data_IF_718234792342
#
_entry.id   IF_718234792342
#
_cell.length_a   1.000
_cell.length_b   1.000
_cell.length_c   1.000
_cell.angle_alpha   90.00
_cell.angle_beta   90.00
_cell.angle_gamma   90.00
#
_symmetry.space_group_name_H-M   'P 1'
#
loop_
_entity.id
_entity.type
_entity.pdbx_description
1 polymer ?
#
# COMPACT_ATOMS: atom_id res chain seq x y z
N UNK A 1 32.72 -6.79 12.93
CA UNK A 1 31.94 -6.48 12.04
C UNK A 1 30.78 -7.28 12.18
N UNK A 2 29.33 -7.54 11.46
CA UNK A 2 28.44 -8.62 11.74
C UNK A 2 28.89 -9.85 10.55
N UNK A 3 28.52 -11.11 11.18
CA UNK A 3 28.81 -11.74 10.24
C UNK A 3 27.74 -12.35 8.93
N UNK A 4 27.91 -12.42 7.78
CA UNK A 4 26.85 -12.30 6.84
C UNK A 4 26.33 -13.81 7.50
N UNK A 5 26.69 -15.19 7.36
CA UNK A 5 25.94 -15.92 7.66
C UNK A 5 25.04 -16.12 8.93
N UNK A 6 25.05 -15.41 9.53
CA UNK A 6 24.45 -15.05 11.18
C UNK A 6 23.21 -14.27 10.82
N UNK A 7 23.51 -13.40 10.01
CA UNK A 7 22.37 -12.52 9.44
C UNK A 7 21.37 -13.02 8.62
N UNK A 8 22.05 -13.97 7.55
CA UNK A 8 21.44 -14.54 6.66
C UNK A 8 20.28 -15.85 7.33
N UNK A 9 21.07 -16.66 8.49
CA UNK A 9 20.56 -17.45 9.02
C UNK A 9 18.96 -16.36 10.11
N UNK A 10 19.49 -15.21 10.62
CA UNK A 10 17.90 -14.68 11.04
C UNK A 10 17.53 -14.31 9.88
N UNK A 11 17.19 -13.85 9.25
CA UNK A 11 16.23 -13.65 7.40
C UNK A 11 15.40 -14.79 7.39
N UNK A 12 16.41 -15.92 7.37
CA UNK A 12 15.56 -17.11 7.13
C UNK A 12 14.54 -17.47 7.99
N UNK A 13 14.98 -17.32 9.16
CA UNK A 13 14.29 -17.89 10.56
C UNK A 13 13.56 -16.60 10.78
N UNK A 14 12.83 -15.77 10.71
CA UNK A 14 11.79 -14.32 10.24
C UNK A 14 11.40 -14.73 9.43
N UNK A 15 11.64 -15.13 8.05
CA UNK A 15 11.21 -15.31 6.80
C UNK A 15 9.70 -16.69 7.20
N UNK A 16 10.71 -17.40 7.22
CA UNK A 16 9.78 -19.22 7.01
C UNK A 16 9.38 -19.41 8.61
N UNK A 17 9.66 -18.56 10.24
CA UNK A 17 8.47 -18.59 10.70
C UNK A 17 8.95 -20.08 11.70
N UNK A 18 10.56 -20.27 11.11
CA UNK A 18 10.37 -21.72 12.51
C UNK A 18 11.84 -22.12 11.95
N UNK A 19 12.68 -22.47 13.09
CA UNK A 19 14.60 -22.71 12.58
C UNK A 19 14.12 -23.78 11.80
N UNK A 20 13.55 -25.17 12.02
CA UNK A 20 13.69 -26.36 10.97
C UNK A 20 13.48 -25.70 9.39
N UNK A 21 12.61 -25.04 9.06
CA UNK A 21 11.96 -24.02 7.43
C UNK A 21 13.67 -23.62 7.07
N UNK A 22 13.77 -22.32 7.96
CA UNK A 22 15.06 -21.87 8.02
C UNK A 22 16.31 -23.11 7.64
N UNK A 23 16.56 -24.03 8.02
CA UNK A 23 17.47 -24.70 8.20
C UNK A 23 17.01 -25.52 6.54
N UNK A 24 16.16 -25.76 6.33
CA UNK A 24 15.88 -26.72 5.06
C UNK A 24 16.51 -25.28 3.75
N UNK A 25 15.46 -23.77 3.83
CA UNK A 25 15.71 -22.98 3.02
C UNK A 25 17.15 -22.79 2.77
N UNK A 26 17.85 -22.95 3.78
CA UNK A 26 19.24 -22.43 3.81
C UNK A 26 20.76 -23.82 3.58
N UNK A 27 19.82 -24.91 3.66
CA UNK A 27 20.24 -26.35 3.04
C UNK A 27 21.20 -26.69 4.45
N UNK A 28 21.71 -26.06 5.37
CA UNK A 28 22.25 -26.48 6.42
C UNK A 28 21.10 -27.31 7.96
N UNK A 29 22.43 -27.74 9.09
CA UNK A 29 21.28 -28.17 9.87
C UNK A 29 20.87 -27.32 10.60
N UNK A 30 19.69 -27.38 11.48
CA UNK A 30 19.13 -27.43 12.84
C UNK A 30 19.80 -26.74 13.72
N UNK A 31 20.55 -27.45 13.84
CA UNK A 31 21.89 -27.12 14.94
C UNK A 31 22.84 -25.85 14.57
N UNK A 32 22.81 -25.92 13.36
CA UNK A 32 23.90 -24.56 12.64
C UNK A 32 22.99 -23.55 12.61
N UNK A 33 22.08 -23.64 12.18
CA UNK A 33 20.99 -22.58 12.38
C UNK A 33 20.98 -21.76 14.00
N UNK A 34 20.23 -22.65 14.95
CA UNK A 34 20.86 -22.12 16.43
C UNK A 34 21.73 -21.82 17.11
N UNK A 35 23.04 -21.88 16.31
CA UNK A 35 24.51 -21.46 17.11
C UNK A 35 24.36 -20.13 16.01
N UNK A 36 24.32 -20.09 14.65
CA UNK A 36 24.60 -18.92 14.27
C UNK A 36 23.79 -17.65 14.57
N UNK A 37 22.11 -17.86 15.29
CA UNK A 37 21.48 -17.00 16.05
C UNK A 37 21.85 -17.11 17.30
N UNK A 38 22.42 -17.89 18.47
CA UNK A 38 22.66 -17.35 19.62
C UNK A 38 24.36 -16.94 19.35
N UNK A 39 25.41 -17.16 18.51
CA UNK A 39 26.67 -16.67 18.84
C UNK A 39 25.72 -14.80 18.03
N UNK A 40 24.78 -14.53 17.25
CA UNK A 40 24.60 -13.05 16.52
C UNK A 40 23.78 -12.39 18.18
N UNK A 41 22.98 -13.35 18.50
CA UNK A 41 22.38 -12.59 19.88
C UNK A 41 23.38 -12.17 21.05
N UNK A 42 24.55 -13.24 21.41
CA UNK A 42 25.59 -13.25 22.53
C UNK A 42 26.26 -11.75 21.83
N UNK A 43 27.17 -11.70 20.50
CA UNK A 43 27.71 -10.92 20.17
C UNK A 43 27.05 -9.21 20.45
N UNK A 44 25.82 -9.31 20.40
CA UNK A 44 24.92 -8.10 20.02
C UNK A 44 24.29 -7.53 21.68
N UNK A 45 24.32 -8.80 22.32
CA UNK A 45 24.26 -8.60 24.08
C UNK A 45 22.54 -8.30 23.75
N UNK A 46 21.97 -9.08 22.91
CA UNK A 46 20.18 -8.97 23.34
C UNK A 46 19.46 -10.11 22.42
N UNK A 47 18.51 -10.02 22.52
CA UNK A 47 17.60 -10.94 22.65
C UNK A 47 16.82 -10.76 20.65
N UNK A 48 17.20 -11.74 19.44
CA UNK A 48 16.99 -10.58 18.01
C UNK A 48 15.56 -11.77 17.59
N UNK A 49 15.20 -12.96 19.05
CA UNK A 49 13.86 -13.77 18.24
C UNK A 49 12.61 -14.01 19.52
N UNK A 50 11.60 -13.58 19.80
CA UNK A 50 10.81 -14.92 20.43
C UNK A 50 10.22 -15.98 19.68
N UNK A 51 10.60 -16.57 20.82
CA UNK A 51 10.00 -18.23 20.92
C UNK A 51 8.61 -18.60 20.87
N UNK A 52 7.76 -18.98 20.40
CA UNK A 52 6.68 -19.22 20.28
C UNK A 52 5.61 -20.30 19.13
N UNK A 53 4.23 -20.14 19.12
CA UNK A 53 4.14 -21.28 17.75
C UNK A 53 4.55 -20.95 17.13
N UNK A 54 4.72 -19.56 16.57
CA UNK A 54 5.74 -19.47 15.68
C UNK A 54 6.95 -18.34 15.97
N UNK A 55 7.92 -18.51 15.46
CA UNK A 55 9.18 -17.10 15.77
C UNK A 55 8.88 -15.87 15.22
N UNK A 56 8.84 -15.15 16.09
CA UNK A 56 8.77 -13.78 15.81
C UNK A 56 9.82 -12.95 15.73
N UNK A 57 10.19 -11.66 15.27
CA UNK A 57 11.70 -11.22 15.52
C UNK A 57 10.83 -9.83 17.03
N UNK A 58 12.27 -9.85 17.85
CA UNK A 58 12.45 -8.50 18.28
C UNK A 58 11.86 -7.11 17.86
N UNK A 59 12.17 -5.99 18.09
CA UNK A 59 12.53 -4.66 17.39
C UNK A 59 13.69 -4.61 17.33
N UNK A 60 14.75 -5.59 18.02
CA UNK A 60 16.14 -5.42 17.25
C UNK A 60 16.36 -6.48 16.38
N UNK A 61 15.58 -7.70 16.36
CA UNK A 61 15.43 -8.37 15.24
C UNK A 61 15.28 -8.07 14.07
N UNK A 62 14.20 -7.34 14.45
CA UNK A 62 13.43 -6.33 13.15
C UNK A 62 14.24 -5.86 12.24
N UNK A 63 15.09 -4.90 13.00
CA UNK A 63 16.37 -3.71 12.84
C UNK A 63 17.39 -4.67 11.31
N UNK A 64 17.55 -5.73 12.11
CA UNK A 64 18.68 -6.59 11.38
C UNK A 64 17.89 -7.09 10.46
N UNK A 65 16.61 -7.37 10.24
CA UNK A 65 16.08 -8.23 8.98
C UNK A 65 15.79 -7.03 8.03
N UNK A 66 15.50 -5.70 8.62
CA UNK A 66 15.94 -4.72 7.33
C UNK A 66 17.31 -4.33 7.26
N UNK A 67 17.89 -4.35 7.61
CA UNK A 67 19.56 -3.79 7.25
C UNK A 67 19.91 -5.00 6.79
N UNK A 68 20.01 -6.32 7.01
CA UNK A 68 20.17 -7.46 5.57
C UNK A 68 19.49 -7.46 4.29
N UNK A 69 18.39 -7.25 4.49
CA UNK A 69 17.57 -6.43 2.83
C UNK A 69 18.49 -5.61 2.43
N UNK A 70 18.20 -4.44 2.70
CA UNK A 70 19.10 -3.60 2.22
C UNK A 70 20.57 -3.94 1.98
N UNK A 71 21.23 -4.61 2.42
CA UNK A 71 22.34 -5.08 1.95
C UNK A 71 22.31 -6.00 0.58
N UNK A 72 21.12 -6.94 0.76
CA UNK A 72 20.83 -8.17 -0.23
C UNK A 72 21.07 -7.06 -1.51
N UNK A 73 19.82 -6.04 -1.56
CA UNK A 73 19.81 -5.01 -2.24
C UNK A 73 20.79 -4.33 -2.88
N UNK A 74 21.54 -3.92 -2.15
CA UNK A 74 23.07 -3.27 -2.31
C UNK A 74 23.86 -4.23 -3.05
N UNK A 75 24.34 -5.47 -2.73
CA UNK A 75 25.09 -6.46 -3.42
C UNK A 75 24.33 -6.51 -4.96
N UNK A 76 22.94 -6.98 -5.18
CA UNK A 76 22.39 -7.32 -6.62
C UNK A 76 22.82 -6.10 -7.42
N UNK A 77 22.56 -4.60 -6.77
CA UNK A 77 22.41 -3.87 -7.25
C UNK A 77 24.18 -3.91 -7.95
N UNK A 78 25.14 -4.07 -7.41
CA UNK A 78 26.82 -4.07 -7.46
C UNK A 78 26.78 -4.98 -8.59
N UNK A 79 26.62 -6.08 -8.22
CA UNK A 79 26.29 -6.94 -9.06
C UNK A 79 25.64 -7.26 -10.75
N UNK A 80 24.83 -6.82 -10.27
CA UNK A 80 23.85 -6.14 -12.04
C UNK A 80 24.48 -5.29 -12.77
N UNK A 81 25.63 -4.01 -12.10
CA UNK A 81 26.50 -3.37 -12.55
C UNK A 81 27.76 -3.64 -13.20
N UNK A 82 28.45 -5.11 -12.15
CA UNK A 82 29.39 -5.56 -12.56
C UNK A 82 29.44 -6.27 -13.98
N UNK A 83 28.29 -7.12 -14.26
CA UNK A 83 27.54 -8.21 -15.31
C UNK A 83 27.40 -7.27 -16.32
N UNK A 84 27.44 -5.81 -16.31
CA UNK A 84 26.52 -5.00 -17.45
C UNK A 84 27.78 -5.48 -18.72
N UNK A 85 29.17 -5.83 -18.60
CA UNK A 85 29.76 -6.19 -19.82
C UNK A 85 29.86 -7.40 -20.28
N UNK A 86 29.24 -8.59 -19.50
CA UNK A 86 29.18 -9.96 -19.55
C UNK A 86 27.80 -10.46 -20.30
N UNK A 87 28.33 -11.56 -21.51
CA UNK A 87 27.59 -11.96 -22.37
C UNK A 87 26.42 -12.72 -21.86
N UNK A 88 26.24 -13.06 -19.96
CA UNK A 88 25.76 -13.84 -19.79
C UNK A 88 23.57 -13.68 -20.11
N UNK A 89 23.88 -14.91 -20.12
CA UNK A 89 22.27 -14.99 -21.55
C UNK A 89 20.80 -15.05 -20.64
N UNK A 90 21.39 -14.93 -19.19
CA UNK A 90 20.29 -15.02 -18.08
C UNK A 90 20.44 -14.05 -17.41
N UNK A 91 20.65 -12.78 -17.31
CA UNK A 91 20.67 -11.78 -16.07
C UNK A 91 19.83 -12.06 -15.08
N UNK A 92 19.93 -12.12 -14.07
CA UNK A 92 19.32 -11.87 -12.61
C UNK A 92 18.28 -10.79 -12.68
N UNK A 93 16.88 -11.05 -12.60
CA UNK A 93 16.02 -10.08 -12.32
C UNK A 93 16.16 -9.70 -10.73
N UNK A 94 16.45 -8.33 -10.10
CA UNK A 94 15.94 -7.88 -8.82
C UNK A 94 14.36 -7.48 -8.77
N UNK A 95 14.03 -7.89 -7.25
CA UNK A 95 12.68 -7.99 -6.64
C UNK A 95 12.80 -6.74 -5.76
N UNK A 96 11.79 -6.10 -5.97
CA UNK A 96 11.57 -4.77 -5.49
C UNK A 96 9.96 -5.02 -4.99
N UNK A 97 9.78 -5.52 -3.23
CA UNK A 97 8.45 -4.87 -2.93
C UNK A 97 7.96 -3.61 -2.38
N UNK A 98 6.79 -3.59 -2.84
CA UNK A 98 6.53 -2.20 -2.28
C UNK A 98 4.79 -2.70 -2.01
N UNK A 99 4.56 -1.53 -0.82
CA UNK A 99 3.01 -1.65 -0.75
C UNK A 99 2.42 -0.12 -0.98
N UNK A 100 0.97 -0.31 -1.48
CA UNK A 100 0.19 0.61 -2.20
C UNK A 100 -1.37 0.34 -2.34
N UNK A 101 -1.84 1.11 -1.49
CA UNK A 101 -3.46 1.05 -1.11
C UNK A 101 -4.17 1.22 -3.11
N UNK A 102 -4.88 -0.17 -3.13
CA UNK A 102 -5.98 -0.07 -4.21
C UNK A 102 -6.41 0.64 -5.47
N UNK A 103 -6.49 2.26 -5.10
CA UNK A 103 -6.53 3.17 -5.62
C UNK A 103 -5.79 3.64 -6.31
N UNK A 104 -4.58 3.75 -5.55
CA UNK A 104 -3.68 4.53 -6.14
C UNK A 104 -2.48 3.57 -7.17
N UNK A 105 -2.53 1.78 -7.06
CA UNK A 105 -2.15 0.86 -7.42
C UNK A 105 -2.56 1.09 -8.81
N UNK A 106 -4.27 1.45 -8.84
CA UNK A 106 -5.28 1.26 -10.01
C UNK A 106 -4.94 2.15 -10.69
N UNK A 107 -4.59 3.55 -10.50
CA UNK A 107 -4.92 5.18 -10.99
C UNK A 107 -3.74 5.14 -11.23
N UNK A 108 -2.83 5.42 -11.11
CA UNK A 108 -1.20 6.00 -11.01
C UNK A 108 0.00 5.11 -11.36
N UNK A 109 -0.01 4.41 -9.90
CA UNK A 109 1.27 3.83 -9.54
C UNK A 109 1.36 2.82 -10.80
N UNK A 110 1.06 1.73 -10.86
CA UNK A 110 1.24 1.05 -12.10
C UNK A 110 1.93 1.36 -13.48
N UNK A 111 0.75 2.61 -14.56
CA UNK A 111 1.10 2.53 -15.44
C UNK A 111 2.84 4.00 -14.73
N UNK A 112 2.58 4.63 -13.71
CA UNK A 112 4.23 5.34 -13.51
C UNK A 112 5.18 4.58 -13.08
N UNK A 113 5.43 3.31 -12.80
CA UNK A 113 6.48 2.65 -12.12
C UNK A 113 6.75 1.74 -13.58
N UNK A 114 6.04 1.25 -14.76
CA UNK A 114 6.23 0.11 -15.79
C UNK A 114 7.22 0.81 -16.60
N UNK A 115 7.82 1.74 -16.89
CA UNK A 115 8.63 2.16 -17.64
C UNK A 115 10.06 1.95 -17.08
N UNK A 116 10.18 2.35 -15.69
CA UNK A 116 11.54 1.99 -14.78
C UNK A 116 11.20 0.24 -15.04
N UNK A 117 10.67 -0.27 -14.52
CA UNK A 117 10.40 -1.96 -14.32
C UNK A 117 10.83 -2.44 -15.96
N UNK A 118 10.74 -2.27 -16.95
CA UNK A 118 10.94 -3.00 -18.19
C UNK A 118 12.56 -2.16 -18.02
N UNK A 119 12.51 -1.32 -18.38
CA UNK A 119 14.27 -0.80 -18.43
C UNK A 119 15.11 -0.93 -17.81
N UNK A 120 14.89 -1.15 -16.18
CA UNK A 120 16.10 -1.99 -15.22
C UNK A 120 15.61 -3.05 -14.97
N UNK A 121 15.30 -3.97 -15.85
CA UNK A 121 14.63 -5.82 -15.51
C UNK A 121 14.07 -5.66 -14.14
N UNK A 122 13.62 -5.26 -13.46
CA UNK A 122 13.30 -4.74 -12.33
C UNK A 122 11.79 -5.98 -12.18
N UNK A 123 11.76 -6.42 -11.30
CA UNK A 123 10.17 -7.09 -10.78
C UNK A 123 9.89 -6.40 -9.48
N UNK A 124 8.47 -6.49 -9.88
CA UNK A 124 7.62 -5.77 -8.53
C UNK A 124 7.38 -6.49 -7.69
N UNK A 125 7.32 -6.52 -6.56
CA UNK A 125 5.93 -7.70 -5.48
C UNK A 125 4.94 -6.65 -5.30
N UNK A 126 3.88 -6.09 -5.41
CA UNK A 126 2.92 -5.11 -4.54
C UNK A 126 2.16 -6.17 -3.40
N UNK A 127 2.17 -5.82 -2.52
CA UNK A 127 0.90 -5.60 -1.52
C UNK A 127 0.11 -4.34 -1.06
N UNK A 128 -1.14 -5.12 -1.58
CA UNK A 128 -2.34 -4.19 -1.37
C UNK A 128 -2.95 -4.28 -0.17
N UNK A 129 -2.69 -3.28 0.75
CA UNK A 129 -3.53 -3.58 2.04
C UNK A 129 -3.47 -2.26 2.34
N UNK A 130 -4.43 -2.40 3.25
CA UNK A 130 -4.89 -1.25 4.07
C UNK A 130 -3.56 -0.22 5.18
N UNK A 131 -3.93 0.77 5.36
CA UNK A 131 -2.81 1.73 5.82
C UNK A 131 -2.34 1.56 6.93
N UNK A 132 -2.69 0.70 7.84
CA UNK A 132 -2.09 0.23 9.30
C UNK A 132 -1.36 -0.91 8.90
N UNK A 133 -1.08 -2.03 7.90
CA UNK A 133 -0.61 -2.90 7.68
C UNK A 133 1.05 -2.55 6.81
N UNK A 134 0.29 -1.84 6.45
CA UNK A 134 1.64 -0.88 5.10
C UNK A 134 2.51 -0.62 5.94
N UNK A 135 2.07 0.61 6.92
CA UNK A 135 3.55 0.36 7.96
C UNK A 135 3.77 -0.50 8.65
N UNK A 136 3.35 -1.47 9.04
CA UNK A 136 4.42 -2.69 9.43
C UNK A 136 4.88 -3.30 8.40
N UNK A 137 4.53 -3.56 7.47
CA UNK A 137 5.24 -4.14 6.35
C UNK A 137 6.07 -3.20 5.91
N UNK A 138 6.17 -1.93 5.88
CA UNK A 138 7.50 -1.08 6.12
C UNK A 138 8.74 -1.23 6.90
N UNK A 139 7.66 -0.78 8.00
CA UNK A 139 8.76 -1.32 9.78
C UNK A 139 9.52 -2.69 9.75
N UNK A 140 9.16 -3.81 9.06
CA UNK A 140 9.54 -5.27 9.26
C UNK A 140 10.72 -5.21 7.72
N UNK A 141 10.77 -4.43 7.16
CA UNK A 141 11.71 -4.96 6.20
C UNK A 141 10.59 -5.36 5.24
N UNK A 142 9.54 -5.87 5.03
CA UNK A 142 8.88 -6.65 4.09
C UNK A 142 8.83 -5.83 2.26
N UNK A 143 8.65 -4.14 2.71
CA UNK A 143 8.63 -4.09 1.63
C UNK A 143 9.40 -2.38 1.86
N UNK A 144 10.08 -2.03 0.64
CA UNK A 144 11.11 -1.02 0.68
C UNK A 144 10.74 0.12 0.58
N UNK A 145 9.32 0.54 0.26
CA UNK A 145 8.48 1.71 0.03
C UNK A 145 7.22 0.91 0.39
N UNK A 146 6.05 2.12 1.02
CA UNK A 146 4.92 2.66 1.00
C UNK A 146 3.85 3.63 0.67
N UNK A 147 3.10 3.26 -0.36
CA UNK A 147 2.37 4.99 -0.42
C UNK A 147 1.04 4.85 0.59
N UNK A 148 1.12 5.96 1.69
CA UNK A 148 0.29 6.17 2.63
C UNK A 148 -0.24 7.81 2.71
N UNK A 149 -1.05 7.58 3.84
CA UNK A 149 -1.78 8.94 4.22
C UNK A 149 -1.35 9.25 5.44
N UNK A 150 -0.51 8.76 5.75
CA UNK A 150 0.57 8.90 7.35
C UNK A 150 1.72 10.15 7.01
N UNK A 151 1.78 11.47 7.32
CA UNK A 151 3.25 11.82 6.91
C UNK A 151 4.11 12.28 7.98
N UNK A 152 4.00 11.29 8.92
CA UNK A 152 4.86 11.36 9.62
C UNK A 152 5.56 9.87 9.65
N UNK A 153 7.15 9.99 9.53
CA UNK A 153 7.96 8.74 8.90
C UNK A 153 8.20 7.97 10.55
N UNK A 154 8.46 6.86 9.88
CA UNK A 154 8.58 5.88 10.89
C UNK A 154 10.42 6.40 10.97
N UNK A 155 11.12 5.46 12.13
CA UNK A 155 12.66 5.63 12.70
C UNK A 155 13.17 4.63 11.32
N UNK A 156 13.78 5.35 11.08
CA UNK A 156 14.16 4.80 9.60
C UNK A 156 14.42 4.92 8.66
N UNK A 157 12.91 5.61 8.50
CA UNK A 157 12.47 6.24 7.04
C UNK A 157 12.74 7.36 6.95
N UNK A 158 11.84 8.12 5.49
CA UNK A 158 11.49 9.26 5.19
C UNK A 158 10.11 8.93 4.94
N UNK A 159 9.31 10.13 5.14
CA UNK A 159 8.05 10.47 4.52
C UNK A 159 8.00 11.68 3.43
N UNK A 160 8.14 11.72 1.49
CA UNK A 160 7.82 12.47 1.00
C UNK A 160 6.37 12.42 0.86
N UNK A 161 5.97 14.10 0.66
CA UNK A 161 4.60 14.51 0.50
C UNK A 161 4.41 13.80 -1.16
N UNK A 162 3.70 13.60 -1.65
CA UNK A 162 3.32 12.90 -3.25
C UNK A 162 2.31 13.88 -3.89
N UNK A 163 1.39 14.08 -2.63
CA UNK A 163 0.31 15.08 -3.58
C UNK A 163 -1.31 15.02 -3.16
N UNK A 164 -2.01 14.93 -3.98
CA UNK A 164 -3.58 14.39 -3.21
C UNK A 164 -4.64 14.23 -4.16
N UNK A 165 -5.16 13.10 -3.72
CA UNK A 165 -6.01 12.07 -4.30
C UNK A 165 -7.39 12.64 -3.83
N UNK A 166 -7.36 13.17 -4.73
CA UNK A 166 -9.46 13.94 -4.75
C UNK A 166 -10.28 12.46 -4.78
N UNK A 167 -11.29 12.98 -3.92
CA UNK A 167 -12.67 11.46 -4.03
C UNK A 167 -13.85 12.76 -4.34
N UNK A 168 -14.63 11.81 -4.92
CA UNK A 168 -15.89 12.22 -5.43
C UNK A 168 -17.14 11.20 -4.96
N UNK A 169 -17.91 12.25 -3.99
CA UNK A 169 -19.24 10.97 -3.94
C UNK A 169 -20.29 10.60 -5.37
N UNK A 170 -20.32 9.72 -5.61
CA UNK A 170 -20.64 9.42 -7.15
C UNK A 170 -22.15 8.59 -6.61
N UNK A 171 -22.95 7.83 -7.49
CA UNK A 171 -24.08 7.21 -7.77
C UNK A 171 -24.49 7.32 -9.09
N UNK A 172 -25.17 6.01 -9.53
CA UNK A 172 -26.04 5.25 -10.65
C UNK A 172 -26.99 6.53 -10.72
N UNK A 173 -27.13 6.67 -12.27
CA UNK A 173 -28.41 7.91 -12.46
C UNK A 173 -29.59 7.54 -12.22
N UNK A 174 -29.84 6.36 -12.31
CA UNK A 174 -30.99 5.90 -12.01
C UNK A 174 -31.90 6.42 -9.83
N UNK A 175 -30.46 6.38 -9.07
CA UNK A 175 -30.31 6.71 -8.12
C UNK A 175 -30.79 8.16 -7.67
N UNK A 176 -30.53 8.79 -8.66
CA UNK A 176 -30.43 10.17 -8.55
C UNK A 176 -31.37 10.65 -9.18
N UNK A 177 -31.97 9.96 -10.24
CA UNK A 177 -33.60 10.15 -10.33
C UNK A 177 -34.66 9.91 -9.20
N UNK A 178 -34.31 9.36 -8.37
CA UNK A 178 -34.94 8.62 -7.04
C UNK A 178 -35.42 9.46 -6.54
N UNK A 179 -33.91 10.26 -6.29
CA UNK A 179 -33.52 11.28 -5.12
C UNK A 179 -34.16 12.54 -5.66
N UNK A 180 -34.36 13.20 -6.74
CA UNK A 180 -34.97 14.17 -7.57
C UNK A 180 -36.74 14.63 -7.19
N UNK A 181 -37.07 13.11 -6.68
CA UNK A 181 -38.36 13.66 -6.43
C UNK A 181 -39.01 13.73 -4.99
N UNK A 182 -39.70 14.83 -4.42
CA UNK A 182 -39.85 14.32 -2.74
C UNK A 182 -40.35 13.58 -2.06
N UNK A 183 -39.91 13.58 -0.96
CA UNK A 183 -40.32 12.41 0.10
C UNK A 183 -40.45 13.11 1.22
N UNK A 184 -41.16 12.36 2.60
CA UNK A 184 -41.17 12.58 3.65
C UNK A 184 -39.93 13.27 4.38
N UNK A 185 -38.69 12.92 4.13
CA UNK A 185 -38.18 13.52 4.77
C UNK A 185 -37.30 14.86 4.24
N UNK A 186 -37.60 15.08 2.61
CA UNK A 186 -36.95 15.93 1.77
C UNK A 186 -37.68 16.62 0.77
N UNK A 187 -39.02 17.55 1.15
CA UNK A 187 -40.59 17.94 -0.11
C UNK A 187 -39.92 18.62 -1.17
N UNK A 188 -38.36 19.05 -0.61
CA UNK A 188 -37.79 20.12 -2.13
C UNK A 188 -37.32 19.14 -2.87
N UNK A 189 -37.26 17.59 -2.95
CA UNK A 189 -36.16 16.42 -3.40
C UNK A 189 -34.94 16.94 -3.38
N UNK A 190 -33.83 16.07 -4.53
CA UNK A 190 -32.48 16.67 -3.86
C UNK A 190 -31.60 15.62 -3.38
N UNK A 191 -30.77 15.68 -3.02
CA UNK A 191 -29.22 15.20 -2.64
C UNK A 191 -29.54 15.75 -1.26
N UNK A 192 -29.54 15.17 0.07
CA UNK A 192 -29.84 15.75 1.54
C UNK A 192 -29.17 14.32 2.15
N UNK A 193 -28.75 15.13 3.57
CA UNK A 193 -28.56 14.25 4.40
C UNK A 193 -29.01 12.76 4.73
N UNK A 194 -30.46 13.17 5.17
CA UNK A 194 -31.64 12.72 5.08
C UNK A 194 -31.73 11.46 3.76
N UNK A 195 -30.80 11.79 2.73
CA UNK A 195 -31.22 10.20 1.81
C UNK A 195 -30.08 9.71 1.79
N UNK A 196 -28.84 10.60 1.92
CA UNK A 196 -27.20 9.53 2.14
C UNK A 196 -27.51 8.64 2.86
N UNK A 197 -28.27 9.00 4.59
CA UNK A 197 -28.00 7.95 5.89
C UNK A 197 -29.20 6.62 5.64
N UNK A 198 -30.28 7.30 4.64
CA UNK A 198 -31.74 5.99 4.18
C UNK A 198 -30.97 5.07 3.40
N UNK A 199 -30.26 5.58 2.21
CA UNK A 199 -29.59 4.98 0.98
C UNK A 199 -28.34 3.97 1.10
N UNK A 200 -27.67 2.69 1.10
CA UNK A 200 -26.78 2.09 1.65
C UNK A 200 -25.45 2.93 0.89
N UNK A 201 -24.56 2.56 1.49
CA UNK A 201 -23.26 3.51 0.88
C UNK A 201 -22.57 1.75 0.67
N UNK A 202 -21.96 2.08 -0.41
CA UNK A 202 -20.67 0.91 -1.00
C UNK A 202 -19.46 1.40 -0.35
N UNK A 203 -18.86 1.06 0.23
CA UNK A 203 -17.73 0.94 1.40
C UNK A 203 -16.27 -0.58 0.72
N UNK A 204 -15.50 0.06 0.78
CA UNK A 204 -14.52 -0.77 0.35
C UNK A 204 -14.23 -2.19 0.83
N UNK A 205 -13.33 -1.31 2.26
CA UNK A 205 -13.55 -2.13 3.08
C UNK A 205 -14.26 -1.70 5.19
N UNK A 206 -13.93 -2.47 6.02
CA UNK A 206 -14.39 -2.01 7.41
C UNK A 206 -13.52 -0.77 7.98
N UNK A 207 -12.34 -0.09 7.31
CA UNK A 207 -11.60 0.35 7.63
C UNK A 207 -11.58 1.56 6.66
N UNK A 208 -12.06 1.63 5.76
CA UNK A 208 -12.32 2.33 5.00
C UNK A 208 -13.76 3.93 5.49
N UNK A 209 -12.72 4.95 5.50
CA UNK A 209 -13.78 5.97 6.08
C UNK A 209 -13.85 7.42 5.46
N UNK A 210 -13.86 6.86 4.26
CA UNK A 210 -14.16 8.13 3.49
C UNK A 210 -15.57 8.47 3.51
N UNK A 211 -16.83 7.60 3.33
CA UNK A 211 -18.19 7.91 3.26
C UNK A 211 -17.97 8.83 4.94
N UNK A 212 -17.68 8.37 5.97
CA UNK A 212 -17.91 9.10 7.12
C UNK A 212 -17.46 10.39 7.22
N UNK A 213 -16.35 10.30 6.33
CA UNK A 213 -14.98 11.63 6.25
C UNK A 213 -15.95 12.88 5.28
N UNK A 214 -16.62 12.12 4.41
CA UNK A 214 -17.55 12.86 3.42
C UNK A 214 -18.47 13.65 4.21
N UNK A 215 -19.46 12.70 4.95
CA UNK A 215 -20.59 13.10 5.91
C UNK A 215 -20.27 14.35 7.32
N UNK A 216 -19.15 13.94 7.73
CA UNK A 216 -18.79 14.68 8.44
C UNK A 216 -18.12 16.16 8.39
N UNK A 217 -17.87 15.85 7.06
CA UNK A 217 -17.14 17.57 6.34
C UNK A 217 -17.93 18.20 5.54
N UNK A 218 -19.17 18.04 5.13
CA UNK A 218 -20.12 18.50 4.13
C UNK A 218 -20.98 18.67 5.28
N UNK A 219 -21.63 17.62 6.01
CA UNK A 219 -22.88 17.94 6.72
C UNK A 219 -22.41 18.16 8.31
N UNK A 220 -21.43 17.61 8.72
CA UNK A 220 -21.09 17.51 10.46
C UNK A 220 -21.90 16.62 10.88
N UNK A 221 -22.04 15.30 9.87
CA UNK A 221 -22.30 14.57 10.66
C UNK A 221 -21.36 13.51 11.00
N UNK A 222 -20.43 13.47 12.75
CA UNK A 222 -19.85 12.45 13.06
C UNK A 222 -20.50 11.13 13.70
N UNK A 223 -19.87 10.37 13.04
CA UNK A 223 -20.37 8.86 13.79
C UNK A 223 -21.71 8.25 13.32
N UNK A 224 -22.07 8.74 12.02
CA UNK A 224 -23.18 8.52 11.36
C UNK A 224 -23.53 7.66 11.31
N UNK A 225 -24.86 6.71 11.41
CA UNK A 225 -25.33 5.63 11.16
C UNK A 225 -26.21 5.08 9.92
N UNK A 226 -25.95 4.03 9.26
CA UNK A 226 -26.48 4.19 7.71
C UNK A 226 -26.08 2.84 7.40
N UNK A 227 -27.31 1.90 6.26
CA UNK A 227 -26.61 1.18 5.68
C UNK A 227 -25.02 0.48 5.08
N UNK A 228 -24.56 -0.19 4.84
CA UNK A 228 -23.40 -0.26 4.06
C UNK A 228 -23.18 -1.61 3.86
N UNK A 229 -22.79 -1.63 2.28
CA UNK A 229 -22.24 -2.42 1.45
C UNK A 229 -20.62 -2.64 1.44
N UNK A 230 -20.17 -3.83 1.82
CA UNK A 230 -18.24 -3.92 1.99
C UNK A 230 -18.00 -4.24 0.30
N UNK A 231 -17.38 -4.18 -0.86
CA UNK A 231 -16.99 -4.62 -1.69
C UNK A 231 -15.38 -4.34 -1.96
N UNK A 232 -14.31 -5.24 -1.41
CA UNK A 232 -12.95 -5.07 -1.05
C UNK A 232 -12.11 -4.83 -3.08
N UNK A 233 -12.91 -4.39 -4.03
CA UNK A 233 -12.67 -4.87 -4.82
C UNK A 233 -12.51 -3.52 -5.84
N UNK A 234 -11.71 -2.75 -6.81
CA UNK A 234 -11.67 -1.69 -7.38
C UNK A 234 -13.03 -1.66 -8.50
N UNK A 235 -12.96 -2.95 -8.92
CA UNK A 235 -13.99 -3.02 -10.07
C UNK A 235 -15.37 -3.31 -9.98
N UNK A 236 -15.26 -4.21 -8.72
CA UNK A 236 -16.33 -4.96 -8.08
C UNK A 236 -16.93 -3.87 -7.71
N UNK A 237 -15.94 -2.67 -6.77
CA UNK A 237 -16.82 -1.29 -6.30
C UNK A 237 -17.36 -0.47 -7.30
N UNK A 238 -16.91 -0.53 -8.51
CA UNK A 238 -17.56 0.50 -9.39
C UNK A 238 -18.35 0.04 -9.30
N UNK A 239 -18.54 -1.55 -10.17
CA UNK A 239 -19.92 -1.89 -10.98
C UNK A 239 -21.11 -2.22 -9.95
N UNK A 240 -20.71 -2.18 -8.33
CA UNK A 240 -21.80 -2.12 -7.40
C UNK A 240 -22.05 -0.85 -7.39
N UNK A 241 -21.62 0.47 -7.90
CA UNK A 241 -21.91 1.64 -7.91
C UNK A 241 -23.12 1.33 -9.24
N UNK A 242 -22.60 1.34 -10.45
CA UNK A 242 -23.20 0.97 -11.67
C UNK A 242 -24.66 0.29 -11.77
N UNK A 243 -24.75 -0.47 -10.95
CA UNK A 243 -26.07 -1.32 -10.90
C UNK A 243 -26.90 -0.62 -9.46
N UNK A 244 -26.65 0.35 -9.22
CA UNK A 244 -27.30 1.09 -8.01
C UNK A 244 -27.47 0.28 -6.51
N UNK A 245 -26.57 -0.09 -6.13
CA UNK A 245 -26.32 -0.73 -4.99
C UNK A 245 -26.29 0.43 -4.33
N UNK A 246 -25.96 1.16 -4.09
CA UNK A 246 -26.02 2.49 -3.61
C UNK A 246 -25.13 3.42 -3.86
N UNK A 247 -24.69 4.19 -2.91
CA UNK A 247 -23.65 5.83 -3.62
C UNK A 247 -22.22 5.44 -2.76
N UNK A 248 -21.28 5.89 -3.30
CA UNK A 248 -19.92 5.71 -2.65
C UNK A 248 -18.64 6.94 -3.20
N UNK A 249 -17.71 6.88 -2.64
CA UNK A 249 -16.53 7.76 -2.95
C UNK A 249 -15.69 7.12 -3.96
N UNK A 250 -15.40 7.85 -5.29
CA UNK A 250 -14.48 7.33 -6.17
C UNK A 250 -13.56 8.39 -6.34
N UNK A 251 -11.86 8.22 -6.91
CA UNK A 251 -10.80 9.01 -7.37
C UNK A 251 -11.47 9.81 -8.55
N UNK A 252 -11.25 11.13 -8.56
CA UNK A 252 -11.37 11.76 -9.96
C UNK A 252 -10.53 11.35 -10.97
N UNK A 253 -9.44 10.33 -10.97
CA UNK A 253 -8.50 9.83 -11.56
C UNK A 253 -9.65 8.77 -12.26
N UNK A 254 -9.73 7.82 -11.41
CA UNK A 254 -10.66 6.59 -12.01
C UNK A 254 -11.97 6.82 -12.66
N UNK A 255 -12.91 8.29 -12.37
CA UNK A 255 -13.87 8.55 -12.69
C UNK A 255 -13.33 8.84 -14.55
N UNK A 256 -12.31 9.65 -14.53
CA UNK A 256 -11.22 10.20 -16.05
C UNK A 256 -11.51 9.04 -16.72
N UNK A 257 -10.62 7.77 -17.04
CA UNK A 257 -10.34 6.99 -16.89
C UNK A 257 -11.69 5.85 -17.59
N UNK A 258 -12.67 6.14 -17.41
CA UNK A 258 -13.89 5.34 -17.40
C UNK A 258 -14.63 6.13 -18.48
N UNK A 259 -14.48 5.76 -20.25
CA UNK A 259 -14.52 6.26 -21.27
C UNK A 259 -15.41 5.13 -21.84
N UNK A 260 -15.76 3.95 -21.26
CA UNK A 260 -16.93 3.06 -21.78
C UNK A 260 -17.41 2.11 -20.62
N UNK A 261 -17.72 2.85 -19.71
CA UNK A 261 -18.74 2.49 -18.52
C UNK A 261 -19.65 3.14 -18.32
N UNK A 262 -20.69 2.71 -18.26
CA UNK A 262 -22.10 3.93 -17.53
C UNK A 262 -21.73 4.69 -17.00
N UNK A 263 -22.20 5.89 -17.17
CA UNK A 263 -21.52 7.27 -16.30
C UNK A 263 -21.92 6.66 -15.04
N UNK A 264 -21.37 7.06 -14.16
CA UNK A 264 -21.70 7.06 -12.77
C UNK A 264 -21.84 9.26 -12.60
N UNK A 265 -22.79 9.55 -11.63
CA UNK A 265 -22.96 10.49 -11.49
C UNK A 265 -22.73 11.53 -10.18
N UNK A 266 -21.67 13.00 -9.96
CA UNK A 266 -21.25 12.86 -9.14
C UNK A 266 -22.17 13.89 -8.40
N UNK A 267 -22.44 13.02 -7.27
CA UNK A 267 -23.92 14.10 -5.85
C UNK A 267 -23.63 15.38 -5.84
N UNK A 268 -23.44 16.51 -5.23
CA UNK A 268 -22.19 17.15 -5.10
C UNK A 268 -21.09 17.57 -5.36
N UNK A 269 -20.77 17.72 -7.03
CA UNK A 269 -19.86 17.85 -7.82
C UNK A 269 -18.66 19.15 -6.72
N UNK A 270 -18.96 20.01 -6.06
CA UNK A 270 -18.29 20.96 -5.35
C UNK A 270 -18.36 20.31 -3.80
N UNK A 271 -18.09 19.56 -3.56
CA UNK A 271 -18.07 18.95 -2.47
C UNK A 271 -16.95 17.21 -2.39
N UNK A 272 -15.69 17.58 -3.04
CA UNK A 272 -14.98 16.54 -2.45
C UNK A 272 -14.55 16.00 -1.59
N UNK A 273 -13.58 15.14 -1.43
CA UNK A 273 -13.11 14.65 -0.12
C UNK A 273 -11.62 14.54 -1.12
N UNK A 274 -10.86 15.17 -0.02
CA UNK A 274 -9.07 15.54 -0.50
C UNK A 274 -8.07 15.06 0.34
N UNK A 275 -7.46 13.45 0.01
CA UNK A 275 -6.20 12.78 0.78
C UNK A 275 -5.47 13.12 0.56
N UNK A 276 -4.51 13.38 1.24
CA UNK A 276 -3.20 13.82 1.35
C UNK A 276 -2.69 11.83 1.12
N UNK A 277 -1.21 11.70 0.22
CA UNK A 277 -0.67 10.66 0.12
C UNK A 277 0.91 11.08 0.19
N UNK A 278 1.54 10.71 0.59
CA UNK A 278 2.85 10.28 1.24
C UNK A 278 3.71 8.97 0.43
N UNK A 279 4.73 8.79 -0.30
CA UNK A 279 5.68 7.81 -0.14
C UNK A 279 6.27 7.64 1.08
N UNK A 280 6.21 6.51 1.63
CA UNK A 280 7.43 6.60 3.47
C UNK A 280 8.29 5.38 2.44
N UNK A 281 9.99 5.63 2.66
CA UNK A 281 10.55 4.71 2.43
C UNK A 281 12.24 4.41 2.89
N UNK A 282 12.80 3.47 3.11
CA UNK A 282 14.14 3.59 3.61
C UNK A 282 14.91 5.15 3.84
N UNK A 283 15.01 5.70 4.81
CA UNK A 283 16.57 6.63 4.65
C UNK A 283 17.91 6.31 3.91
N UNK A 284 18.17 5.31 4.10
CA UNK A 284 19.05 4.91 3.12
C UNK A 284 18.71 3.43 2.11
N UNK A 285 17.73 3.91 0.78
CA UNK A 285 18.04 3.33 -0.11
C UNK A 285 19.12 2.64 -0.96
N UNK A 286 19.17 1.72 -1.17
CA UNK A 286 19.88 0.72 -2.10
C UNK A 286 19.63 1.41 -3.82
N UNK A 287 20.09 1.54 -4.89
CA UNK A 287 20.47 2.36 -6.30
C UNK A 287 19.07 1.91 -6.68
N UNK A 288 18.50 0.69 -7.05
CA UNK A 288 17.12 0.30 -7.60
C UNK A 288 16.22 0.80 -6.59
N UNK A 289 16.03 0.84 -5.60
CA UNK A 289 15.47 1.64 -4.44
C UNK A 289 15.05 2.69 -4.64
N UNK A 290 16.24 3.37 -4.92
CA UNK A 290 15.64 5.23 -5.67
C UNK A 290 15.76 5.29 -6.70
N UNK A 291 16.37 4.54 -7.61
CA UNK A 291 15.28 4.23 -8.79
C UNK A 291 13.60 4.32 -8.98
N UNK A 292 13.34 3.32 -8.22
CA UNK A 292 11.61 3.38 -7.76
C UNK A 292 11.04 4.81 -7.42
N UNK A 293 11.53 5.38 -6.22
CA UNK A 293 11.11 6.48 -5.79
C UNK A 293 11.12 7.44 -6.11
N UNK A 294 12.32 7.81 -6.93
CA UNK A 294 11.97 8.55 -8.22
C UNK A 294 10.85 8.53 -9.32
N UNK A 295 11.00 7.17 -10.03
CA UNK A 295 9.84 7.46 -10.88
C UNK A 295 8.43 7.60 -10.08
N UNK A 296 7.87 6.82 -8.45
CA UNK A 296 6.63 6.98 -7.84
C UNK A 296 6.53 8.60 -7.71
N UNK A 297 7.53 9.78 -7.70
CA UNK A 297 7.49 10.83 -7.02
C UNK A 297 7.11 11.31 -8.89
N UNK A 298 7.55 10.88 -9.79
CA UNK A 298 7.30 11.48 -10.91
C UNK A 298 5.99 11.63 -11.43
N UNK A 299 5.61 9.85 -11.19
CA UNK A 299 3.92 9.39 -11.32
C UNK A 299 3.19 10.47 -10.87
N UNK A 300 3.21 10.49 -9.37
CA UNK A 300 2.31 11.42 -8.37
C UNK A 300 2.72 12.76 -8.84
N UNK A 301 3.55 13.43 -9.41
CA UNK A 301 3.51 14.50 -9.92
C UNK A 301 2.42 14.60 -11.05
N UNK A 302 2.99 14.50 -11.68
CA UNK A 302 1.62 13.83 -13.03
C UNK A 302 0.37 13.90 -13.09
N UNK A 303 0.16 12.86 -11.74
CA UNK A 303 -1.32 12.15 -11.59
C UNK A 303 -1.85 13.32 -10.53
N UNK A 304 -1.42 13.55 -9.51
CA UNK A 304 -2.12 13.59 -8.44
C UNK A 304 -2.50 15.35 -8.13
N UNK A 305 -3.29 16.00 -7.42
CA UNK A 305 -3.13 17.41 -7.23
C UNK A 305 -2.12 17.81 -6.54
N UNK A 306 -1.19 18.80 -6.57
CA UNK A 306 -0.27 19.60 -6.34
C UNK A 306 -1.02 20.33 -5.17
N UNK A 307 -0.38 20.78 -4.03
CA UNK A 307 -0.67 21.64 -2.97
C UNK A 307 0.20 22.80 -3.14
#
# INVERSE_FOLDING_TARGET
>A
MLDARQLEALAAVIEHGSFGAAAKALSITLAAVSLRIKSLESALGQRLLVRGKQVRATPAGQSLLVHVKQVQLMEADLVDGLQSSSLDKFPRMQSLSVAVNADSLTSWFLPGVAGLLARHRLLIDIVVDDQDHTHDALKSGEVAGCVTTLAQAMRGCVAEPLGTMRYRCVAAPALMTQWSEPDAGNKVGGVSAHRLLGTPAVIFNRKDALQDQFLAQHFGLQGALYPRHFVPAVDAFEQALELGMGWGMVPDLLLAARTSRPALVKILPDRPVDVALYWQHWAREPLSAQRLTQAVRQAALAQLLQL
#
